data_IF_349712723385
#
_entry.id   IF_349712723385
#
_cell.length_a   1.000
_cell.length_b   1.000
_cell.length_c   1.000
_cell.angle_alpha   90.00
_cell.angle_beta   90.00
_cell.angle_gamma   90.00
#
_symmetry.space_group_name_H-M   'P 1'
#
loop_
_entity.id
_entity.type
_entity.pdbx_description
1 polymer ?
#
# COMPACT_ATOMS: atom_id res chain seq x y z
N UNK A 1 39.11 6.02 45.58
CA UNK A 1 37.64 5.21 45.20
C UNK A 1 36.37 5.62 44.43
N UNK A 2 36.80 7.06 44.06
CA UNK A 2 35.84 7.98 43.09
C UNK A 2 35.55 7.68 41.79
N UNK A 3 36.62 7.65 40.76
CA UNK A 3 36.82 7.35 39.96
C UNK A 3 35.99 6.32 39.20
N UNK A 4 35.85 4.78 39.69
CA UNK A 4 35.51 4.02 39.26
C UNK A 4 33.60 4.13 39.18
N UNK A 5 33.37 4.64 40.13
CA UNK A 5 31.62 4.64 40.01
C UNK A 5 31.39 5.36 38.89
N UNK A 6 32.21 6.65 38.48
CA UNK A 6 31.94 7.45 37.42
C UNK A 6 31.82 6.69 36.21
N UNK A 7 32.47 5.96 35.47
CA UNK A 7 32.70 4.79 34.74
C UNK A 7 31.51 4.10 34.84
N UNK A 8 31.26 3.65 35.76
CA UNK A 8 29.86 2.94 36.00
C UNK A 8 28.81 3.05 35.43
N UNK A 9 28.45 4.59 35.97
CA UNK A 9 27.33 5.68 35.86
C UNK A 9 27.41 5.92 34.39
N UNK A 10 28.32 5.99 33.61
CA UNK A 10 28.47 6.55 32.43
C UNK A 10 28.05 5.34 31.17
N UNK A 11 28.61 4.06 31.43
CA UNK A 11 28.76 2.72 31.08
C UNK A 11 26.96 2.23 31.31
N UNK A 12 26.31 2.26 32.19
CA UNK A 12 25.09 2.45 32.47
C UNK A 12 23.79 3.43 31.70
N UNK A 13 24.65 4.20 31.51
CA UNK A 13 23.81 5.48 30.72
C UNK A 13 24.12 5.43 29.37
N UNK A 14 25.28 5.00 29.09
CA UNK A 14 25.17 5.04 27.50
C UNK A 14 24.34 3.33 27.28
N UNK A 15 24.16 2.50 27.77
CA UNK A 15 23.17 1.20 27.57
C UNK A 15 22.23 1.63 27.91
N UNK A 16 21.50 2.70 28.82
CA UNK A 16 20.25 3.23 28.06
C UNK A 16 19.66 4.11 26.80
N UNK A 17 20.40 4.25 26.47
CA UNK A 17 20.63 5.24 24.73
C UNK A 17 20.45 4.33 24.09
N UNK A 18 21.08 2.92 23.89
CA UNK A 18 20.68 2.10 22.82
C UNK A 18 19.96 1.19 22.66
N UNK A 19 18.96 1.33 23.66
CA UNK A 19 17.87 0.41 23.15
C UNK A 19 16.51 1.87 22.60
N UNK A 20 16.43 1.49 21.48
CA UNK A 20 15.14 2.45 20.83
C UNK A 20 15.55 2.35 19.45
N UNK A 21 15.91 1.29 18.35
CA UNK A 21 15.84 1.73 17.31
C UNK A 21 14.37 0.55 16.77
N UNK A 22 14.03 0.24 16.99
CA UNK A 22 12.60 -0.12 16.96
C UNK A 22 11.52 0.86 17.10
N UNK A 23 11.61 2.10 15.91
CA UNK A 23 9.96 2.71 15.95
C UNK A 23 8.87 2.07 15.47
N UNK A 24 8.33 1.11 16.52
CA UNK A 24 7.28 0.41 16.00
C UNK A 24 6.47 1.68 16.03
N UNK A 25 5.60 2.16 14.66
CA UNK A 25 4.73 2.94 14.17
C UNK A 25 3.59 3.37 15.52
N UNK A 26 3.18 4.23 16.36
CA UNK A 26 2.40 4.75 17.10
C UNK A 26 1.04 4.42 16.21
N UNK A 27 0.97 4.45 15.32
CA UNK A 27 -0.64 4.46 14.44
C UNK A 27 -1.02 2.99 14.82
N UNK A 28 -2.33 3.54 14.43
CA UNK A 28 -3.39 2.19 14.55
C UNK A 28 -2.80 1.13 13.21
N UNK A 29 -3.28 0.01 12.89
CA UNK A 29 -3.43 -0.96 11.68
C UNK A 29 -4.74 -0.16 10.54
N UNK A 30 -4.10 0.25 9.85
CA UNK A 30 -5.09 0.51 8.05
C UNK A 30 -5.97 -0.38 8.01
N UNK A 31 -7.01 0.21 7.76
CA UNK A 31 -8.43 -0.54 6.88
C UNK A 31 -8.69 -0.84 5.61
N UNK A 32 -9.10 -1.75 5.60
CA UNK A 32 -9.24 -2.43 4.35
C UNK A 32 -8.40 -3.76 3.43
N UNK A 33 -8.24 -3.90 2.78
CA UNK A 33 -7.49 -5.29 2.37
C UNK A 33 -6.58 -4.87 1.64
N UNK A 34 -5.53 -5.31 1.64
CA UNK A 34 -4.49 -5.07 0.45
C UNK A 34 -5.68 -4.85 -1.06
N UNK A 35 -4.68 -3.59 -2.21
CA UNK A 35 -5.48 -3.64 -3.14
C UNK A 35 -7.05 -2.99 -3.01
N UNK A 36 -7.05 -2.26 -2.58
CA UNK A 36 -8.70 -1.92 -2.02
C UNK A 36 -8.36 -0.66 -1.96
N UNK A 37 -9.32 0.20 -2.76
CA UNK A 37 -8.71 1.66 -2.86
C UNK A 37 -10.09 2.38 -2.69
N UNK A 38 -10.54 2.92 -1.58
CA UNK A 38 -11.41 3.77 -1.04
C UNK A 38 -11.36 5.21 -1.96
N UNK A 39 -12.28 5.84 -3.00
CA UNK A 39 -12.50 6.55 -3.45
C UNK A 39 -13.39 7.71 -3.18
N UNK A 40 -13.26 8.86 -2.79
CA UNK A 40 -14.31 9.97 -2.67
C UNK A 40 -14.18 11.43 -3.21
N UNK A 41 -15.51 11.70 -3.76
CA UNK A 41 -16.02 12.81 -4.88
C UNK A 41 -15.65 12.54 -5.80
N UNK A 42 -15.33 11.27 -6.75
CA UNK A 42 -15.68 10.47 -7.81
C UNK A 42 -16.86 10.93 -8.94
N UNK A 43 -16.28 11.97 -9.96
CA UNK A 43 -17.29 12.58 -10.80
C UNK A 43 -17.63 11.50 -12.24
N UNK A 44 -18.69 11.17 -12.51
CA UNK A 44 -18.80 10.61 -13.65
C UNK A 44 -17.92 9.16 -13.75
N UNK A 45 -17.83 8.58 -12.61
CA UNK A 45 -16.74 7.39 -12.30
C UNK A 45 -16.06 7.44 -13.22
N UNK A 46 -15.22 8.16 -13.07
CA UNK A 46 -13.70 8.73 -13.86
C UNK A 46 -12.87 8.06 -13.16
N UNK A 47 -12.31 7.73 -11.71
CA UNK A 47 -11.60 7.04 -11.01
C UNK A 47 -12.03 5.92 -11.07
N UNK A 48 -13.23 5.23 -10.87
CA UNK A 48 -13.55 4.28 -10.55
C UNK A 48 -13.12 3.63 -12.07
N UNK A 49 -13.01 3.82 -13.22
CA UNK A 49 -13.29 3.26 -14.62
C UNK A 49 -11.32 3.55 -14.59
N UNK A 50 -10.60 4.19 -14.21
CA UNK A 50 -9.38 4.93 -14.37
C UNK A 50 -8.39 3.53 -13.44
N UNK A 51 -8.95 3.12 -12.49
CA UNK A 51 -8.32 1.82 -11.50
C UNK A 51 -9.01 0.98 -11.55
N UNK A 52 -9.82 0.93 -12.13
CA UNK A 52 -10.77 -0.58 -12.25
C UNK A 52 -10.34 -1.21 -13.86
N UNK A 53 -9.22 -1.02 -14.05
CA UNK A 53 -8.52 -1.75 -15.64
C UNK A 53 -7.81 -3.12 -15.06
N UNK A 54 -8.04 -3.65 -16.28
CA UNK A 54 -7.64 -5.18 -16.00
C UNK A 54 -6.08 -4.92 -16.13
N UNK A 55 -5.61 -6.49 -15.37
CA UNK A 55 -4.38 -6.32 -15.42
C UNK A 55 -3.92 -7.25 -16.88
N UNK A 56 -2.66 -6.96 -17.41
CA UNK A 56 -2.73 -7.82 -18.64
C UNK A 56 -2.38 -8.94 -18.39
N UNK A 57 -2.47 -9.80 -19.24
CA UNK A 57 -1.91 -11.00 -19.19
C UNK A 57 -1.90 -12.29 -18.28
N UNK A 58 -3.35 -11.94 -17.26
CA UNK A 58 -3.89 -12.95 -16.60
C UNK A 58 -4.77 -13.98 -17.27
N UNK A 59 -4.91 -15.21 -17.50
CA UNK A 59 -6.17 -16.12 -17.95
C UNK A 59 -7.36 -15.74 -17.96
N UNK A 60 -7.83 -14.47 -16.94
CA UNK A 60 -9.36 -14.03 -16.66
C UNK A 60 -9.12 -12.87 -16.40
N UNK A 61 -9.97 -11.76 -16.90
CA UNK A 61 -10.12 -10.65 -16.73
C UNK A 61 -10.06 -9.73 -15.24
N UNK A 62 -9.13 -9.65 -14.33
CA UNK A 62 -9.24 -8.98 -13.28
C UNK A 62 -8.76 -7.45 -13.27
N UNK A 63 -9.72 -6.58 -12.52
CA UNK A 63 -8.82 -5.80 -12.00
C UNK A 63 -7.76 -5.60 -11.44
N UNK A 64 -6.45 -4.89 -11.25
CA UNK A 64 -5.83 -4.45 -10.41
C UNK A 64 -6.28 -4.39 -8.34
N UNK A 65 -7.42 -2.86 -8.47
CA UNK A 65 -7.90 -2.44 -7.76
C UNK A 65 -9.61 -2.69 -7.42
N UNK A 66 -9.50 -2.84 -6.10
CA UNK A 66 -10.91 -3.05 -5.59
C UNK A 66 -11.38 -1.86 -5.35
N UNK A 67 -12.43 -1.16 -6.26
CA UNK A 67 -12.11 0.21 -5.80
C UNK A 67 -13.75 -0.02 -5.32
N UNK A 68 -14.00 0.97 -3.86
CA UNK A 68 -15.04 1.71 -3.50
C UNK A 68 -15.08 2.93 -3.30
N UNK A 69 -16.14 3.78 -4.41
CA UNK A 69 -16.93 4.35 -3.78
C UNK A 69 -17.78 4.95 -2.57
N UNK A 70 -17.69 6.29 -2.15
CA UNK A 70 -18.28 6.55 -1.05
C UNK A 70 -19.08 7.89 -1.36
N UNK A 71 -20.37 8.04 -0.60
CA UNK A 71 -21.07 9.21 -1.10
C UNK A 71 -20.73 10.71 0.03
N UNK A 72 -19.75 10.05 0.62
CA UNK A 72 -19.26 11.14 1.89
C UNK A 72 -18.75 12.11 1.01
N UNK A 73 -18.74 13.76 1.68
CA UNK A 73 -18.23 14.67 1.00
C UNK A 73 -16.81 15.00 1.04
N UNK A 74 -16.47 15.02 0.55
CA UNK A 74 -14.69 15.42 -0.01
C UNK A 74 -13.82 16.36 1.84
N UNK A 75 -14.69 17.20 2.42
CA UNK A 75 -13.95 17.45 3.27
C UNK A 75 -14.54 16.50 4.91
N UNK A 76 -15.63 15.87 4.64
CA UNK A 76 -15.55 14.88 5.80
C UNK A 76 -15.13 13.27 5.77
N UNK A 77 -14.17 13.11 4.64
CA UNK A 77 -13.49 12.23 4.51
C UNK A 77 -12.20 11.82 5.80
N UNK A 78 -11.89 12.70 5.84
CA UNK A 78 -10.70 12.88 6.64
C UNK A 78 -10.58 13.17 7.88
N UNK A 79 -12.15 13.08 8.36
CA UNK A 79 -12.63 13.18 10.15
C UNK A 79 -13.32 12.36 10.44
N UNK A 80 -13.61 11.70 9.32
CA UNK A 80 -14.41 10.05 9.85
C UNK A 80 -13.64 8.83 9.96
N UNK A 81 -14.54 7.46 9.59
CA UNK A 81 -13.60 6.39 10.07
C UNK A 81 -12.91 5.98 8.81
N UNK A 82 -13.39 6.97 7.35
CA UNK A 82 -12.70 6.96 5.87
C UNK A 82 -10.95 7.08 6.07
N UNK A 83 -10.72 8.07 7.41
CA UNK A 83 -9.58 8.20 7.25
C UNK A 83 -8.73 7.45 7.60
N UNK A 84 -9.18 6.04 7.89
CA UNK A 84 -8.34 5.08 8.59
C UNK A 84 -8.23 4.01 7.05
N UNK A 85 -8.53 4.43 6.50
CA UNK A 85 -8.36 3.74 4.70
C UNK A 85 -7.14 3.21 4.82
N UNK A 86 -6.86 1.94 4.29
CA UNK A 86 -5.28 1.58 3.34
C UNK A 86 -4.79 2.72 2.68
N UNK A 87 -5.79 2.74 1.37
CA UNK A 87 -5.29 3.33 -0.07
C UNK A 87 -7.06 4.55 0.23
N UNK A 88 -6.63 5.72 0.40
CA UNK A 88 -7.76 6.70 0.01
C UNK A 88 -7.64 7.40 -0.68
N UNK A 89 -8.45 7.49 -1.99
CA UNK A 89 -8.22 8.83 -3.20
C UNK A 89 -9.25 9.65 -3.04
N UNK A 90 -9.12 10.92 -2.93
CA UNK A 90 -10.08 12.12 -2.24
C UNK A 90 -9.85 13.07 -3.21
N UNK A 91 -10.90 13.51 -4.32
CA UNK A 91 -11.18 14.49 -5.33
C UNK A 91 -11.39 15.47 -4.63
N UNK A 92 -10.88 16.94 -4.83
CA UNK A 92 -11.00 17.94 -3.97
C UNK A 92 -11.02 19.03 -5.29
N UNK A 93 -12.71 19.54 -5.66
CA UNK A 93 -12.45 20.18 -7.00
C UNK A 93 -13.12 21.91 -6.27
N UNK A 94 -12.05 22.62 -6.20
CA UNK A 94 -12.03 24.44 -5.80
C UNK A 94 -11.71 25.13 -6.74
N UNK A 95 -12.45 26.02 -7.67
CA UNK A 95 -11.62 26.97 -9.23
C UNK A 95 -11.01 28.54 -7.74
N UNK A 96 -11.38 28.55 -6.79
CA UNK A 96 -10.55 29.55 -5.94
C UNK A 96 -9.21 29.36 -4.98
N UNK A 97 -9.07 27.95 -5.03
CA UNK A 97 -7.91 27.38 -4.74
C UNK A 97 -6.79 26.85 -5.65
N UNK A 98 -7.50 26.26 -6.22
CA UNK A 98 -6.31 25.35 -7.41
C UNK A 98 -6.54 26.23 -8.91
N UNK A 99 -5.37 26.40 -9.35
CA UNK A 99 -5.52 26.91 -10.67
C UNK A 99 -4.66 25.69 -11.85
N UNK A 100 -4.60 24.25 -11.67
CA UNK A 100 -4.16 23.38 -12.18
C UNK A 100 -4.74 21.84 -11.54
N UNK A 101 -4.92 21.07 -12.50
CA UNK A 101 -4.51 19.80 -11.18
C UNK A 101 -3.35 19.31 -10.79
N UNK A 102 -3.34 19.16 -9.66
CA UNK A 102 -2.24 18.30 -9.19
C UNK A 102 -2.73 17.13 -7.84
N UNK A 103 -1.51 16.48 -7.61
CA UNK A 103 -1.89 15.40 -6.73
C UNK A 103 -0.91 15.36 -5.64
N UNK A 104 -1.37 15.19 -4.41
CA UNK A 104 -1.04 15.78 -3.25
C UNK A 104 -0.82 14.11 -2.55
N UNK A 105 0.07 13.58 -2.14
CA UNK A 105 0.24 12.61 -1.76
C UNK A 105 1.05 12.59 0.10
N UNK A 106 0.01 11.80 0.97
CA UNK A 106 0.62 11.73 2.39
C UNK A 106 0.34 10.01 2.64
N UNK A 107 1.92 9.78 3.57
CA UNK A 107 1.75 8.25 3.89
C UNK A 107 1.87 8.22 5.26
N UNK A 108 1.09 7.53 5.77
CA UNK A 108 0.75 7.19 7.09
C UNK A 108 0.16 8.65 7.99
N UNK A 109 -0.69 8.65 7.80
CA UNK A 109 -1.07 10.19 8.50
C UNK A 109 -1.77 9.54 9.65
N UNK A 110 -2.65 8.47 9.12
CA UNK A 110 -3.71 8.19 10.53
C UNK A 110 -3.59 6.96 10.97
N UNK A 111 -3.01 5.90 10.33
CA UNK A 111 -3.47 4.59 10.30
C UNK A 111 -1.82 4.03 9.05
N UNK A 112 -1.63 2.53 9.13
CA UNK A 112 0.01 2.39 8.89
C UNK A 112 -0.27 0.81 8.58
N UNK A 113 0.02 0.37 7.19
CA UNK A 113 0.24 1.27 5.90
C UNK A 113 -0.42 1.52 5.59
N UNK A 114 -0.71 3.13 5.21
CA UNK A 114 -1.55 4.00 4.62
C UNK A 114 -1.06 5.12 3.34
N UNK A 115 -1.55 5.28 2.50
CA UNK A 115 -1.60 6.36 1.42
C UNK A 115 -3.10 6.81 1.13
N UNK A 116 -2.38 8.31 1.16
CA UNK A 116 -4.07 9.38 1.23
C UNK A 116 -3.11 10.21 -0.25
N UNK A 117 -3.91 10.13 -1.29
CA UNK A 117 -4.14 10.87 -2.50
C UNK A 117 -5.06 11.80 -2.76
N UNK A 118 -4.60 13.17 -2.59
CA UNK A 118 -5.70 13.75 -2.66
C UNK A 118 -5.47 14.86 -4.43
N UNK A 119 -6.58 14.61 -4.98
CA UNK A 119 -6.38 15.18 -6.39
C UNK A 119 -7.33 16.45 -6.41
N UNK A 120 -6.53 17.20 -6.24
CA UNK A 120 -6.83 19.01 -6.67
C UNK A 120 -7.05 19.42 -7.98
N UNK A 121 -8.20 19.74 -8.24
CA UNK A 121 -8.45 20.33 -9.27
C UNK A 121 -9.47 22.03 -9.49
N UNK A 122 -8.87 22.85 -10.40
CA UNK A 122 -9.77 24.01 -10.68
C UNK A 122 -11.48 23.19 -11.25
N UNK A 123 -11.46 22.54 -11.32
CA UNK A 123 -12.84 22.30 -12.32
C UNK A 123 -13.03 20.43 -12.69
N UNK A 124 -13.98 19.77 -13.29
CA UNK A 124 -14.33 18.75 -13.21
C UNK A 124 -13.91 18.35 -14.64
N UNK A 125 -14.01 19.51 -15.42
CA UNK A 125 -13.44 19.09 -16.79
C UNK A 125 -11.90 18.93 -16.87
N UNK A 126 -10.99 19.20 -15.80
CA UNK A 126 -9.79 18.77 -15.52
C UNK A 126 -9.78 17.68 -15.49
N UNK A 127 -10.34 16.64 -14.82
CA UNK A 127 -10.64 15.44 -14.70
C UNK A 127 -11.08 14.61 -16.03
N UNK A 128 -11.96 15.19 -16.63
CA UNK A 128 -11.87 14.37 -18.22
C UNK A 128 -11.13 14.72 -19.34
N UNK A 129 -10.18 15.61 -18.89
CA UNK A 129 -9.55 16.48 -20.20
C UNK A 129 -8.63 15.68 -20.70
N UNK A 130 -8.25 15.02 -22.24
CA UNK A 130 -7.37 14.02 -22.42
C UNK A 130 -6.35 14.83 -23.38
N UNK A 131 -6.09 16.16 -22.44
CA UNK A 131 -4.71 17.13 -23.10
C UNK A 131 -3.48 16.33 -22.87
N UNK A 132 -2.76 16.40 -23.85
CA UNK A 132 -1.36 15.78 -23.82
C UNK A 132 0.05 16.42 -22.88
N UNK A 133 -0.72 17.51 -22.82
CA UNK A 133 0.01 18.10 -22.11
C UNK A 133 0.47 18.27 -19.89
N UNK A 134 -0.17 17.04 -19.78
CA UNK A 134 -0.23 16.31 -18.49
C UNK A 134 -0.76 17.27 -17.43
N UNK A 135 -1.96 18.44 -17.83
CA UNK A 135 -2.80 18.91 -17.03
C UNK A 135 -3.91 18.35 -16.31
N UNK A 136 -4.44 17.19 -17.35
CA UNK A 136 -5.69 16.63 -17.10
C UNK A 136 -5.30 15.28 -16.07
N UNK A 137 -6.35 14.44 -15.61
CA UNK A 137 -6.47 13.37 -14.82
C UNK A 137 -6.13 11.97 -15.42
N UNK A 138 -6.39 12.20 -17.06
CA UNK A 138 -5.95 10.58 -17.76
C UNK A 138 -4.45 10.95 -18.30
N UNK A 139 -3.48 12.07 -18.31
CA UNK A 139 -2.09 12.09 -18.43
C UNK A 139 -1.79 11.90 -17.09
N UNK A 140 -2.31 11.86 -15.87
CA UNK A 140 -1.88 11.83 -14.90
C UNK A 140 -2.46 10.25 -13.77
N UNK A 141 -3.58 9.29 -14.73
CA UNK A 141 -3.87 8.18 -14.27
C UNK A 141 -2.67 6.77 -14.28
N UNK A 142 -1.76 7.29 -15.18
CA UNK A 142 -0.39 6.10 -15.00
C UNK A 142 -0.09 6.32 -13.75
N UNK A 143 0.26 7.81 -13.44
CA UNK A 143 0.64 7.87 -12.14
C UNK A 143 0.02 7.76 -10.96
N UNK A 144 -1.08 7.68 -10.85
CA UNK A 144 -2.05 7.86 -9.74
C UNK A 144 -2.19 6.02 -9.59
N UNK A 145 -2.35 4.91 -10.69
CA UNK A 145 -1.81 3.78 -10.37
C UNK A 145 -0.85 3.50 -9.82
N UNK A 146 0.12 3.75 -10.80
CA UNK A 146 1.92 3.42 -9.75
C UNK A 146 1.96 3.64 -8.63
N UNK A 147 2.01 5.22 -7.99
CA UNK A 147 1.59 5.17 -6.99
C UNK A 147 1.04 4.20 -5.71
N UNK A 148 0.01 4.16 -6.24
CA UNK A 148 -1.11 3.07 -5.34
C UNK A 148 -0.32 1.57 -5.58
N UNK A 149 0.07 1.19 -6.38
CA UNK A 149 0.83 0.04 -6.75
C UNK A 149 1.88 -0.38 -6.12
N UNK A 150 2.91 0.92 -6.18
CA UNK A 150 3.93 0.68 -5.02
C UNK A 150 3.93 1.10 -4.02
N UNK A 151 3.00 2.02 -3.38
CA UNK A 151 2.28 1.46 -2.33
C UNK A 151 2.01 0.21 -1.52
N UNK A 152 1.22 -0.77 -2.27
CA UNK A 152 0.84 -1.72 -1.74
C UNK A 152 1.97 -2.89 -1.65
N UNK A 153 2.72 -3.03 -3.09
CA UNK A 153 4.06 -3.76 -3.06
C UNK A 153 4.88 -3.36 -1.77
N UNK A 154 5.02 -2.39 -1.41
CA UNK A 154 5.98 -2.01 -0.11
C UNK A 154 5.55 -2.73 0.73
N UNK A 155 3.98 -2.12 1.17
CA UNK A 155 3.52 -2.73 2.41
C UNK A 155 3.57 -4.07 2.51
N UNK A 156 3.70 -4.95 1.51
CA UNK A 156 3.57 -6.32 1.18
C UNK A 156 4.89 -7.11 1.41
N UNK A 157 5.60 -6.21 1.02
CA UNK A 157 6.90 -6.71 0.96
C UNK A 157 7.61 -6.49 2.90
N UNK A 158 7.27 -5.14 3.43
CA UNK A 158 7.15 -5.27 4.53
C UNK A 158 6.84 -6.25 5.30
N UNK A 159 5.58 -6.50 5.37
CA UNK A 159 4.92 -7.47 5.80
C UNK A 159 5.64 -8.54 5.92
N UNK A 160 6.35 -9.27 4.75
CA UNK A 160 6.91 -10.24 3.98
C UNK A 160 8.39 -11.09 4.68
N UNK A 161 8.52 -9.43 5.32
CA UNK A 161 10.43 -9.58 6.21
C UNK A 161 9.90 -10.00 7.32
N UNK A 162 8.62 -9.67 8.21
CA UNK A 162 8.30 -10.43 9.66
C UNK A 162 7.19 -11.42 9.40
N UNK A 163 6.84 -11.86 8.58
CA UNK A 163 5.49 -12.79 8.32
C UNK A 163 5.83 -13.42 6.92
N UNK A 164 7.09 -14.38 7.14
CA UNK A 164 7.51 -15.60 5.95
C UNK A 164 7.43 -16.85 6.52
N UNK A 165 7.99 -17.91 5.30
CA UNK A 165 7.95 -19.44 5.52
C UNK A 165 9.16 -19.55 5.32
N UNK A 166 10.37 -19.25 6.06
CA UNK A 166 12.09 -19.85 5.83
C UNK A 166 11.97 -21.17 5.55
N UNK A 167 11.60 -22.02 5.58
CA UNK A 167 11.36 -23.69 5.41
C UNK A 167 11.06 -23.88 3.94
N UNK A 168 10.06 -23.00 3.29
CA UNK A 168 10.18 -23.23 1.87
C UNK A 168 10.58 -22.23 1.08
N UNK A 169 10.87 -21.26 1.54
CA UNK A 169 12.25 -20.26 1.09
C UNK A 169 13.69 -21.05 0.72
N UNK A 170 13.91 -21.80 2.00
CA UNK A 170 15.24 -23.04 1.80
C UNK A 170 14.65 -24.21 0.29
N UNK A 171 13.75 -24.38 0.17
CA UNK A 171 13.51 -25.28 -0.74
C UNK A 171 13.30 -24.93 -1.75
N UNK A 172 12.96 -24.10 -2.27
CA UNK A 172 13.09 -23.00 -3.75
C UNK A 172 14.37 -22.68 -3.98
N UNK A 173 15.05 -22.40 -3.05
CA UNK A 173 17.04 -21.72 -3.08
C UNK A 173 17.03 -23.11 -3.55
N UNK A 174 16.75 -23.94 -2.75
CA UNK A 174 17.38 -25.53 -2.92
C UNK A 174 17.19 -26.00 -4.63
N UNK A 175 15.96 -26.13 -5.00
CA UNK A 175 15.15 -26.50 -6.46
C UNK A 175 15.91 -25.34 -7.62
N UNK A 176 15.83 -24.46 -7.39
CA UNK A 176 15.66 -23.81 -8.06
C UNK A 176 16.85 -22.19 -8.31
N UNK A 177 17.57 -22.58 -7.27
CA UNK A 177 18.83 -21.38 -6.79
C UNK A 177 18.87 -20.33 -6.69
N UNK A 178 17.09 -19.30 -6.50
CA UNK A 178 17.46 -18.26 -6.30
C UNK A 178 16.40 -17.97 -4.63
N UNK A 179 16.51 -16.88 -4.31
CA UNK A 179 16.09 -16.58 -3.27
C UNK A 179 14.34 -15.79 -3.74
N UNK A 180 13.26 -16.13 -3.10
CA UNK A 180 12.18 -15.50 -3.11
C UNK A 180 11.29 -15.71 -1.79
N UNK A 181 10.78 -14.16 -1.29
CA UNK A 181 10.20 -14.52 0.24
C UNK A 181 9.00 -15.34 0.11
N UNK A 182 8.49 -15.93 0.48
CA UNK A 182 7.58 -17.03 0.78
C UNK A 182 6.67 -16.90 1.78
N UNK A 183 5.00 -16.39 1.94
CA UNK A 183 4.32 -15.74 3.07
C UNK A 183 4.25 -17.09 3.86
N UNK A 184 4.17 -16.71 5.36
CA UNK A 184 4.14 -17.43 6.65
C UNK A 184 2.96 -18.77 6.42
N UNK A 185 2.00 -18.43 6.03
CA UNK A 185 0.55 -19.02 6.01
C UNK A 185 0.83 -20.36 4.32
N UNK A 186 1.71 -19.99 3.86
CA UNK A 186 1.95 -21.01 2.68
C UNK A 186 2.55 -21.96 3.63
N UNK A 187 2.21 -23.32 3.29
CA UNK A 187 2.40 -24.38 4.61
C UNK A 187 2.40 -25.40 3.63
N UNK A 188 1.66 -25.78 2.81
CA UNK A 188 1.66 -27.22 2.44
C UNK A 188 2.34 -26.83 0.32
N UNK A 189 2.94 -28.21 0.35
CA UNK A 189 3.40 -28.12 -0.80
C UNK A 189 3.64 -29.18 -1.35
N UNK A 190 3.44 -29.61 -2.92
CA UNK A 190 3.58 -30.50 -3.66
C UNK A 190 5.13 -30.11 -4.63
N UNK A 191 6.25 -31.05 -4.70
CA UNK A 191 7.01 -31.08 -4.89
C UNK A 191 7.31 -32.52 -6.60
N UNK A 192 7.20 -31.57 -7.56
CA UNK A 192 8.00 -32.57 -8.59
C UNK A 192 9.49 -32.32 -9.07
N UNK A 193 9.45 -33.34 -10.22
CA UNK A 193 11.22 -32.98 -10.62
C UNK A 193 11.52 -31.81 -10.99
N UNK A 194 10.88 -30.94 -12.04
CA UNK A 194 11.24 -29.29 -12.50
C UNK A 194 10.03 -28.49 -11.66
N UNK A 195 9.47 -28.69 -10.67
CA UNK A 195 8.28 -27.80 -10.39
C UNK A 195 8.17 -28.08 -8.56
N UNK A 196 7.47 -27.20 -8.14
CA UNK A 196 7.24 -27.05 -6.55
C UNK A 196 5.98 -26.21 -6.69
N UNK A 197 5.10 -26.95 -6.23
CA UNK A 197 3.40 -26.36 -5.96
C UNK A 197 3.64 -25.53 -4.38
N UNK A 198 3.08 -24.62 -3.72
CA UNK A 198 3.29 -23.99 -2.54
C UNK A 198 1.70 -23.61 -2.32
N UNK A 199 1.10 -23.45 -1.04
CA UNK A 199 -0.13 -22.99 -0.86
C UNK A 199 -0.28 -23.07 0.73
N UNK A 200 -1.70 -22.14 0.55
CA UNK A 200 -2.07 -21.89 2.04
C UNK A 200 -3.13 -22.81 2.36
N UNK A 201 -3.57 -23.90 1.46
CA UNK A 201 -4.75 -24.47 1.81
C UNK A 201 -5.80 -23.48 2.58
N UNK A 202 -6.26 -22.50 2.12
CA UNK A 202 -7.51 -21.52 2.92
C UNK A 202 -8.59 -22.43 1.92
N UNK A 203 -10.03 -22.38 3.12
CA UNK A 203 -11.12 -23.28 2.44
C UNK A 203 -11.76 -22.09 1.55
N UNK A 204 -11.60 -20.76 1.98
CA UNK A 204 -12.00 -19.71 1.70
C UNK A 204 -11.90 -19.00 0.16
N UNK A 205 -9.92 -18.83 -0.11
CA UNK A 205 -9.40 -18.28 -1.20
C UNK A 205 -7.56 -19.07 -0.99
N UNK A 206 -8.07 -20.36 -1.48
CA UNK A 206 -6.86 -21.04 -1.75
C UNK A 206 -5.32 -20.18 -2.66
N UNK A 207 -4.53 -19.41 -2.57
CA UNK A 207 -3.42 -18.84 -2.71
C UNK A 207 -2.23 -20.20 -3.11
N UNK A 208 -1.51 -19.57 -4.30
CA UNK A 208 -0.67 -21.22 -5.14
C UNK A 208 0.48 -20.31 -5.37
N UNK A 209 1.83 -20.62 -5.10
CA UNK A 209 3.07 -20.00 -6.33
C UNK A 209 3.23 -21.25 -6.54
#
# INVERSE_FOLDING_TARGET
MYKFGYCLLFTICCLLFASCNDRKSMLPTSGGRPYEVTVEGDVDSILYNTLSIDVEGLPQSEPMFDVRETDVKPTDALTGVLRYARSLVVVDINPKKYDKLRLECKRNMYAEPQLIVRICAPSVRCLHDTTPDGTALQGNAHTLVELLKTHESKAYIETLQHKHNPKMEAEVKRMFGFDIPIPADMKSCKRGKDFLWISNDSPTAMQNI
#
